data_IF_258076057996
#
_entry.id   IF_258076057996
#
_cell.length_a   1.000
_cell.length_b   1.000
_cell.length_c   1.000
_cell.angle_alpha   90.00
_cell.angle_beta   90.00
_cell.angle_gamma   90.00
#
_symmetry.space_group_name_H-M   'P 1'
#
loop_
_entity.id
_entity.type
_entity.pdbx_description
1 polymer ?
#
# COMPACT_ATOMS: atom_id res chain seq x y z
N UNK A 1 -19.35 29.12 -21.84
CA UNK A 1 -20.44 30.29 -22.06
C UNK A 1 -19.97 30.93 -20.86
N UNK A 2 -19.89 32.25 -20.54
CA UNK A 2 -19.87 32.59 -19.18
C UNK A 2 -20.98 33.17 -19.15
N UNK A 3 -22.66 32.65 -18.58
CA UNK A 3 -23.33 33.14 -17.78
C UNK A 3 -23.34 34.77 -17.28
N UNK A 4 -24.03 35.78 -18.04
CA UNK A 4 -24.22 37.17 -17.25
C UNK A 4 -25.42 37.34 -15.95
N UNK A 5 -25.21 37.54 -15.00
CA UNK A 5 -26.21 37.65 -13.94
C UNK A 5 -26.45 39.39 -13.56
N UNK A 6 -27.30 39.88 -13.17
CA UNK A 6 -27.47 41.24 -12.63
C UNK A 6 -27.56 40.75 -10.99
N UNK A 7 -26.84 42.02 -10.45
CA UNK A 7 -26.61 41.87 -8.52
C UNK A 7 -27.70 42.21 -8.50
N UNK A 8 -28.24 41.77 -7.28
CA UNK A 8 -29.32 42.00 -6.58
C UNK A 8 -29.40 43.83 -5.86
N UNK A 9 -27.90 43.88 -4.97
CA UNK A 9 -27.41 45.29 -4.42
C UNK A 9 -27.41 46.68 -5.39
N UNK A 10 -26.75 46.18 -6.50
CA UNK A 10 -26.34 47.17 -7.19
C UNK A 10 -26.56 47.35 -9.19
N UNK A 11 -27.40 46.15 -9.53
CA UNK A 11 -27.77 46.36 -10.50
C UNK A 11 -26.90 45.64 -11.94
N UNK A 12 -25.52 46.18 -11.42
CA UNK A 12 -24.78 45.62 -12.38
C UNK A 12 -24.23 44.06 -13.10
N UNK A 13 -24.33 44.05 -14.48
CA UNK A 13 -23.74 42.54 -15.07
C UNK A 13 -22.59 42.11 -14.78
N UNK A 14 -22.43 40.84 -14.02
CA UNK A 14 -21.08 40.17 -13.94
C UNK A 14 -20.97 38.46 -14.16
N UNK A 15 -19.83 38.05 -14.33
CA UNK A 15 -20.26 36.86 -14.28
C UNK A 15 -20.72 35.70 -12.97
N UNK A 16 -21.44 34.74 -13.42
CA UNK A 16 -22.29 34.12 -12.77
C UNK A 16 -21.47 33.05 -11.59
N UNK A 17 -20.05 32.86 -12.36
CA UNK A 17 -18.93 32.32 -11.61
C UNK A 17 -18.39 32.55 -10.77
N UNK A 18 -18.67 34.29 -10.21
CA UNK A 18 -18.21 34.93 -9.22
C UNK A 18 -18.76 34.83 -7.96
N UNK A 19 -18.03 34.71 -7.03
CA UNK A 19 -18.89 34.26 -5.39
C UNK A 19 -19.33 35.81 -5.28
N UNK A 20 -18.32 37.02 -5.27
CA UNK A 20 -19.44 38.62 -5.18
C UNK A 20 -18.73 39.34 -6.22
N UNK A 21 -19.85 40.33 -6.14
CA UNK A 21 -20.31 41.19 -7.54
C UNK A 21 -18.61 42.04 -7.32
N UNK A 22 -17.95 42.28 -8.44
CA UNK A 22 -17.01 43.02 -8.30
C UNK A 22 -17.25 44.32 -8.21
N UNK A 23 -18.41 45.16 -8.63
CA UNK A 23 -18.70 46.54 -8.43
C UNK A 23 -18.95 47.05 -6.87
N UNK A 24 -19.97 46.31 -5.92
CA UNK A 24 -19.82 46.75 -4.95
C UNK A 24 -20.18 45.45 -3.71
N UNK A 25 -19.54 44.53 -4.22
CA UNK A 25 -18.77 43.67 -3.02
C UNK A 25 -19.75 42.68 -2.68
N UNK A 26 -21.33 42.79 -3.14
CA UNK A 26 -22.36 42.05 -2.75
C UNK A 26 -22.03 40.56 -2.80
N UNK A 27 -22.18 39.52 -1.63
CA UNK A 27 -22.06 38.31 -1.93
C UNK A 27 -23.16 37.26 -3.22
N UNK A 28 -22.80 37.00 -4.40
CA UNK A 28 -23.29 36.25 -4.69
C UNK A 28 -23.38 34.60 -5.04
N UNK A 29 -25.14 34.40 -4.50
CA UNK A 29 -25.13 33.49 -4.11
C UNK A 29 -25.00 32.02 -4.41
N UNK A 30 -25.36 32.05 -5.93
CA UNK A 30 -25.11 31.16 -6.37
C UNK A 30 -23.38 30.55 -7.26
N UNK A 31 -22.82 32.17 -7.01
CA UNK A 31 -21.34 31.46 -7.10
C UNK A 31 -20.45 31.17 -6.25
N UNK A 32 -21.27 31.24 -4.97
CA UNK A 32 -20.24 30.86 -3.52
C UNK A 32 -21.19 29.83 -3.30
N UNK A 33 -22.11 29.00 -3.72
CA UNK A 33 -22.61 27.43 -3.78
C UNK A 33 -21.89 27.04 -5.03
N UNK A 34 -21.78 27.17 -6.01
CA UNK A 34 -20.48 26.44 -6.63
C UNK A 34 -19.20 26.37 -6.01
N UNK A 35 -18.59 27.35 -5.74
CA UNK A 35 -17.50 27.03 -5.19
C UNK A 35 -17.59 26.48 -3.80
N UNK A 36 -18.46 25.99 -2.83
CA UNK A 36 -18.56 25.43 -2.04
C UNK A 36 -18.31 24.00 -2.52
N UNK A 37 -19.35 23.80 -3.25
CA UNK A 37 -19.83 22.03 -3.74
C UNK A 37 -18.04 21.94 -4.10
N UNK A 38 -17.62 22.85 -4.91
CA UNK A 38 -16.16 22.62 -5.80
C UNK A 38 -15.00 21.75 -4.44
N UNK A 39 -15.34 22.80 -3.67
CA UNK A 39 -14.12 22.47 -2.48
C UNK A 39 -14.75 20.98 -1.35
N UNK A 40 -15.78 21.17 -1.28
CA UNK A 40 -16.48 19.44 -0.85
C UNK A 40 -16.13 18.38 -1.54
N UNK A 41 -15.80 18.69 -3.32
CA UNK A 41 -15.76 17.77 -3.93
C UNK A 41 -14.08 17.08 -4.10
N UNK A 42 -13.17 18.33 -3.43
CA UNK A 42 -11.95 17.85 -3.05
C UNK A 42 -11.32 17.48 -1.92
N UNK A 43 -12.45 17.35 -0.60
CA UNK A 43 -12.36 16.90 0.35
C UNK A 43 -12.66 15.74 0.46
N UNK A 44 -13.65 15.63 -0.58
CA UNK A 44 -14.31 14.10 -0.49
C UNK A 44 -12.81 13.64 -1.68
N UNK A 45 -12.53 13.82 -2.64
CA UNK A 45 -11.31 13.57 -3.20
C UNK A 45 -10.02 12.49 -2.86
N UNK A 46 -9.44 13.90 -1.90
CA UNK A 46 -8.56 13.75 -1.38
C UNK A 46 -8.84 12.76 0.36
N UNK A 47 -10.33 12.55 0.47
CA UNK A 47 -10.17 10.99 1.29
C UNK A 47 -10.57 9.80 0.77
N UNK A 48 -10.73 9.75 0.00
CA UNK A 48 -10.67 8.67 -1.13
C UNK A 48 -9.22 8.01 -1.38
N UNK A 49 -8.21 9.24 -1.52
CA UNK A 49 -7.11 9.11 -2.20
C UNK A 49 -6.39 8.52 -0.80
N UNK A 50 -6.55 9.00 0.52
CA UNK A 50 -6.02 8.57 1.83
C UNK A 50 -6.73 7.15 2.00
N UNK A 51 -7.74 7.14 1.93
CA UNK A 51 -8.33 5.45 2.07
C UNK A 51 -7.46 4.55 0.82
N UNK A 52 -7.46 4.60 -0.24
CA UNK A 52 -6.67 3.76 -1.21
C UNK A 52 -5.18 3.90 -0.76
N UNK A 53 -4.66 4.79 -0.36
CA UNK A 53 -3.11 4.70 0.15
C UNK A 53 -3.34 3.80 1.47
N UNK A 54 -4.10 3.45 2.26
CA UNK A 54 -4.01 2.87 3.71
C UNK A 54 -4.34 1.79 3.02
N UNK A 55 -4.91 1.42 2.35
CA UNK A 55 -5.12 -0.15 1.69
C UNK A 55 -4.34 -0.13 0.63
N UNK A 56 -3.02 -0.01 0.16
CA UNK A 56 -2.49 -0.67 -0.33
C UNK A 56 -1.03 -0.73 0.24
N UNK A 57 -0.45 0.06 1.12
CA UNK A 57 0.14 -0.08 2.11
C UNK A 57 0.02 -1.25 3.39
N UNK A 58 -1.14 -1.64 3.55
CA UNK A 58 -1.43 -2.46 4.48
C UNK A 58 -0.87 -3.85 3.99
N UNK A 59 -1.31 -4.42 2.58
CA UNK A 59 -0.93 -5.22 1.73
C UNK A 59 0.31 -5.26 1.68
N UNK A 60 1.46 -4.34 1.30
CA UNK A 60 2.61 -3.99 0.82
C UNK A 60 3.86 -4.53 2.12
N UNK A 61 3.47 -4.11 3.02
CA UNK A 61 4.50 -4.23 4.29
C UNK A 61 4.12 -5.84 4.81
N UNK A 62 2.48 -6.15 4.69
CA UNK A 62 2.17 -7.61 5.22
C UNK A 62 3.29 -8.91 4.32
N UNK A 63 3.39 -8.74 2.76
CA UNK A 63 3.90 -9.58 2.10
C UNK A 63 5.38 -9.42 2.12
N UNK A 64 5.83 -8.67 2.31
CA UNK A 64 7.30 -8.07 2.69
C UNK A 64 7.94 -9.18 4.47
N UNK A 65 6.85 -8.95 5.32
CA UNK A 65 7.25 -9.88 6.26
C UNK A 65 6.85 -11.13 5.79
N UNK A 66 5.82 -11.78 5.58
CA UNK A 66 5.49 -12.79 5.17
C UNK A 66 6.50 -13.73 4.58
N UNK A 67 6.93 -13.22 3.06
CA UNK A 67 8.25 -13.46 2.64
C UNK A 67 9.57 -14.36 3.45
N UNK A 68 10.17 -12.74 4.07
CA UNK A 68 11.44 -13.23 4.97
C UNK A 68 10.80 -14.18 6.26
N UNK A 69 9.85 -14.77 6.74
CA UNK A 69 9.60 -15.54 7.32
C UNK A 69 9.71 -16.76 6.45
N UNK A 70 8.78 -17.12 5.46
CA UNK A 70 8.96 -18.48 5.03
C UNK A 70 9.83 -18.72 4.29
N UNK A 71 11.12 -17.75 3.90
CA UNK A 71 12.46 -18.18 3.82
C UNK A 71 13.88 -18.24 4.47
N UNK A 72 13.21 -17.84 5.88
CA UNK A 72 13.88 -18.29 7.11
C UNK A 72 13.44 -19.92 7.67
N UNK A 73 13.12 -20.32 7.44
CA UNK A 73 12.24 -21.73 7.52
C UNK A 73 12.56 -22.74 6.85
N UNK A 74 12.30 -21.91 5.47
CA UNK A 74 13.31 -22.67 4.57
C UNK A 74 14.61 -23.32 4.35
N UNK A 75 15.32 -21.68 4.87
CA UNK A 75 17.03 -21.62 5.21
C UNK A 75 17.15 -22.98 6.28
N UNK A 76 16.50 -23.01 7.44
CA UNK A 76 16.32 -23.97 8.32
C UNK A 76 15.93 -25.37 8.12
N UNK A 77 15.39 -25.80 7.28
CA UNK A 77 14.88 -27.04 6.92
C UNK A 77 15.95 -27.73 6.07
N UNK A 78 16.83 -26.94 4.88
CA UNK A 78 17.72 -27.27 4.34
C UNK A 78 18.89 -27.55 5.26
N UNK A 79 19.72 -26.75 5.92
CA UNK A 79 19.95 -26.61 7.11
C UNK A 79 20.19 -28.03 7.94
N UNK A 80 19.09 -28.26 8.54
CA UNK A 80 18.93 -29.42 9.25
C UNK A 80 19.00 -30.42 8.25
N UNK A 81 18.42 -30.63 7.29
CA UNK A 81 18.64 -31.80 6.15
C UNK A 81 19.45 -31.95 5.67
N UNK A 82 20.56 -31.16 5.60
CA UNK A 82 21.53 -31.14 5.34
C UNK A 82 22.93 -32.10 5.83
N UNK A 83 22.66 -31.55 7.68
CA UNK A 83 23.37 -32.34 8.95
C UNK A 83 22.98 -33.48 8.81
N UNK A 84 21.88 -34.05 8.90
CA UNK A 84 21.01 -35.34 8.77
C UNK A 84 21.87 -36.25 7.66
N UNK A 85 22.08 -35.58 6.14
CA UNK A 85 22.52 -36.66 5.39
C UNK A 85 24.20 -36.88 5.85
N UNK A 86 24.75 -35.53 6.12
CA UNK A 86 25.89 -36.20 6.83
C UNK A 86 26.39 -36.83 7.62
N UNK A 87 25.47 -36.82 8.72
CA UNK A 87 25.49 -38.08 9.83
C UNK A 87 25.55 -39.35 9.31
N UNK A 88 24.52 -39.28 8.56
CA UNK A 88 24.14 -40.92 7.36
C UNK A 88 25.56 -41.02 6.73
N UNK A 89 25.70 -40.15 6.37
CA UNK A 89 27.07 -40.77 5.65
C UNK A 89 28.10 -41.29 6.23
N UNK A 90 28.39 -40.33 7.51
CA UNK A 90 29.38 -40.83 8.09
C UNK A 90 29.25 -42.13 8.86
N UNK A 91 28.05 -42.33 9.37
CA UNK A 91 27.53 -43.65 9.75
C UNK A 91 27.85 -44.75 9.28
N UNK A 92 27.79 -44.48 8.22
CA UNK A 92 28.01 -45.57 6.82
C UNK A 92 29.72 -45.64 6.69
N UNK A 93 30.18 -45.24 6.68
CA UNK A 93 31.66 -44.81 6.87
C UNK A 93 32.25 -46.01 7.88
N UNK A 94 31.25 -45.83 8.94
CA UNK A 94 32.14 -46.54 10.09
C UNK A 94 31.64 -47.79 10.44
N UNK A 95 30.26 -48.19 9.96
CA UNK A 95 29.80 -49.41 10.03
C UNK A 95 30.45 -49.86 8.75
N UNK A 96 31.10 -49.87 7.77
CA UNK A 96 31.55 -50.61 6.90
C UNK A 96 33.11 -50.86 7.47
N UNK A 97 33.94 -49.93 8.07
CA UNK A 97 35.13 -50.32 8.62
C UNK A 97 35.00 -51.10 9.53
N UNK A 98 33.31 -51.47 10.16
CA UNK A 98 33.51 -52.31 11.57
C UNK A 98 33.30 -53.64 11.04
N UNK A 99 32.32 -53.34 9.58
CA UNK A 99 31.85 -55.08 8.90
C UNK A 99 32.96 -55.80 8.44
N UNK A 100 34.40 -54.94 7.74
CA UNK A 100 35.56 -55.26 7.25
C UNK A 100 36.45 -55.90 7.76
N UNK A 101 36.13 -55.30 9.28
CA UNK A 101 37.08 -55.62 10.60
C UNK A 101 36.69 -56.98 11.12
N UNK A 102 35.37 -57.44 11.02
CA UNK A 102 34.41 -58.22 11.39
C UNK A 102 35.30 -59.59 10.56
N UNK A 103 34.30 -59.56 8.86
CA UNK A 103 35.18 -59.88 8.05
C UNK A 103 36.58 -60.73 8.28
N UNK A 104 37.29 -59.89 8.25
CA UNK A 104 38.96 -60.64 8.87
C UNK A 104 39.35 -61.06 9.75
N UNK A 105 38.13 -60.84 10.85
CA UNK A 105 38.80 -62.01 12.01
C UNK A 105 38.09 -63.26 11.93
N UNK A 106 36.86 -63.92 10.92
CA UNK A 106 36.35 -64.83 10.62
C UNK A 106 37.03 -65.80 9.48
#
# INVERSE_FOLDING_TARGET
MKNKVQCSSCGAMFDDELETCPYCGAIHLRGAEKAYMRDLGRIRDNLEDLQNVKHKDSCREGVFVAKLIIGTILTLLALTLAVYLYSAVDERAQVQQLKEAIINEE
#
